data_IF_945239052049
#
_entry.id   IF_945239052049
#
_cell.length_a   1.000
_cell.length_b   1.000
_cell.length_c   1.000
_cell.angle_alpha   90.00
_cell.angle_beta   90.00
_cell.angle_gamma   90.00
#
_symmetry.space_group_name_H-M   'P 1'
#
loop_
_entity.id
_entity.type
_entity.pdbx_description
1 polymer ?
#
# COMPACT_ATOMS: atom_id res chain seq x y z
N UNK A 1 8.60 -2.03 -15.13
CA UNK A 1 8.20 -1.49 -13.47
C UNK A 1 7.34 -0.78 -13.37
N UNK A 2 5.96 -0.86 -13.17
CA UNK A 2 4.85 -0.30 -12.84
C UNK A 2 5.38 1.13 -11.52
N UNK A 3 4.97 2.04 -12.29
CA UNK A 3 5.58 3.77 -11.43
C UNK A 3 4.05 3.84 -10.75
N UNK A 4 3.16 3.07 -10.10
CA UNK A 4 2.00 3.23 -9.01
C UNK A 4 2.81 4.80 -8.23
N UNK A 5 2.01 5.61 -8.33
CA UNK A 5 2.66 7.24 -7.78
C UNK A 5 1.30 7.43 -7.03
N UNK A 6 2.28 8.92 -6.57
CA UNK A 6 0.58 9.70 -5.96
C UNK A 6 0.02 10.27 -7.31
N UNK A 7 0.13 10.49 -8.34
CA UNK A 7 -1.14 10.79 -9.21
C UNK A 7 -1.97 10.03 -9.33
N UNK A 8 -1.45 8.25 -9.22
CA UNK A 8 -2.56 7.17 -9.47
C UNK A 8 -3.50 7.03 -8.29
N UNK A 9 -2.95 7.76 -6.95
CA UNK A 9 -3.61 7.29 -5.93
C UNK A 9 -5.22 8.67 -6.43
N UNK A 10 -6.69 7.81 -6.24
CA UNK A 10 -8.06 8.04 -6.09
C UNK A 10 -8.20 9.24 -4.95
N UNK A 11 -7.81 9.17 -3.63
CA UNK A 11 -7.64 9.78 -2.30
C UNK A 11 -6.74 11.22 -2.19
N UNK A 12 -7.03 11.72 -1.86
CA UNK A 12 -6.15 13.29 -1.66
C UNK A 12 -6.30 13.40 -0.28
N UNK A 13 -6.96 13.03 0.77
CA UNK A 13 -6.58 13.17 2.15
C UNK A 13 -5.73 12.94 2.83
N UNK A 14 -4.61 12.05 1.89
CA UNK A 14 -3.38 11.42 2.70
C UNK A 14 -2.41 12.74 3.03
N UNK A 15 -1.67 12.17 4.35
CA UNK A 15 -0.13 13.06 4.82
C UNK A 15 0.95 12.68 3.96
N UNK A 16 1.94 13.77 3.90
CA UNK A 16 3.05 13.03 2.80
C UNK A 16 3.94 13.04 4.04
N UNK A 17 4.55 12.48 5.21
CA UNK A 17 5.32 12.56 6.07
C UNK A 17 7.02 12.55 5.44
N UNK A 18 7.83 13.41 5.78
CA UNK A 18 9.33 12.70 5.21
C UNK A 18 10.07 11.82 6.08
N UNK A 19 10.16 10.69 5.20
CA UNK A 19 11.08 9.08 5.85
C UNK A 19 12.56 9.33 5.84
N UNK A 20 12.79 9.31 6.81
CA UNK A 20 14.35 8.72 6.73
C UNK A 20 14.77 8.17 5.58
N UNK A 21 16.33 8.03 4.92
CA UNK A 21 16.30 6.74 4.02
C UNK A 21 15.91 5.59 4.75
N UNK A 22 15.92 5.02 3.78
CA UNK A 22 15.98 3.05 4.24
C UNK A 22 14.75 3.01 5.33
N UNK A 23 14.15 3.76 5.89
CA UNK A 23 13.16 3.54 6.01
C UNK A 23 12.27 2.28 6.29
N UNK A 24 11.68 1.40 7.00
CA UNK A 24 11.08 0.17 7.04
C UNK A 24 9.24 0.32 6.77
N UNK A 25 8.65 1.29 6.68
CA UNK A 25 7.71 1.73 6.19
C UNK A 25 7.68 2.00 4.78
N UNK A 26 8.94 2.53 4.37
CA UNK A 26 9.13 3.22 2.63
C UNK A 26 9.98 1.99 1.82
N UNK A 27 10.55 1.10 2.45
CA UNK A 27 11.70 0.17 2.24
C UNK A 27 11.50 -0.83 2.70
N UNK A 28 12.26 -1.87 1.51
CA UNK A 28 12.55 -3.27 2.34
C UNK A 28 10.87 -4.52 1.84
N UNK A 29 10.76 -5.90 2.65
CA UNK A 29 9.68 -6.16 2.03
C UNK A 29 8.67 -6.06 3.31
N UNK A 30 7.46 -6.00 3.00
CA UNK A 30 6.45 -6.07 3.74
C UNK A 30 6.84 -7.40 5.18
N UNK A 31 6.48 -6.41 6.25
CA UNK A 31 6.80 -7.21 7.14
C UNK A 31 6.36 -6.66 8.78
N UNK A 32 6.38 -6.86 9.85
CA UNK A 32 5.57 -6.30 11.27
C UNK A 32 5.98 -5.03 11.51
N UNK A 33 6.62 -4.24 10.21
CA UNK A 33 6.61 -2.68 10.68
C UNK A 33 5.15 -2.26 10.38
N UNK A 34 4.74 -1.34 10.76
CA UNK A 34 3.44 -0.78 11.31
C UNK A 34 3.03 0.04 9.94
N UNK A 35 1.72 0.01 9.86
CA UNK A 35 1.11 0.55 8.42
C UNK A 35 0.09 1.99 8.62
N UNK A 36 0.79 2.97 7.95
CA UNK A 36 -0.44 4.14 8.56
C UNK A 36 -0.86 4.48 7.11
N UNK A 37 -2.55 3.84 7.05
CA UNK A 37 -3.23 3.97 6.07
C UNK A 37 -3.64 5.11 5.52
N UNK A 38 -3.29 6.20 6.18
CA UNK A 38 -3.29 7.84 6.03
C UNK A 38 -2.21 8.45 5.76
N UNK A 39 -0.75 7.64 5.85
CA UNK A 39 0.20 8.08 5.20
C UNK A 39 0.68 7.54 3.82
N UNK A 40 0.34 8.66 2.70
CA UNK A 40 0.22 8.26 1.18
C UNK A 40 1.58 8.03 0.53
N UNK A 41 2.95 7.92 1.20
CA UNK A 41 4.24 7.10 0.67
C UNK A 41 4.14 5.85 1.25
N UNK A 42 3.35 5.53 2.23
CA UNK A 42 3.60 4.13 3.11
C UNK A 42 2.64 3.11 2.05
N UNK A 43 1.32 3.98 1.67
CA UNK A 43 -0.03 3.67 0.92
C UNK A 43 0.86 3.16 -0.64
N UNK A 44 1.85 4.03 -1.30
CA UNK A 44 2.21 3.84 -2.85
C UNK A 44 3.69 2.92 -2.66
N UNK A 45 4.15 2.68 -1.53
CA UNK A 45 5.27 2.03 -1.30
C UNK A 45 4.69 0.36 -1.26
N UNK A 46 4.02 0.32 -0.36
CA UNK A 46 3.00 -1.12 -0.19
C UNK A 46 2.18 -1.67 -1.63
N UNK A 47 1.88 -0.88 -2.08
CA UNK A 47 1.08 -1.26 -3.32
C UNK A 47 2.14 -1.72 -4.62
N UNK A 48 3.30 -0.62 -4.48
CA UNK A 48 3.97 -0.97 -5.76
C UNK A 48 5.00 -2.39 -5.21
N UNK A 49 5.00 -2.98 -3.59
CA UNK A 49 5.90 -3.83 -3.36
C UNK A 49 4.61 -5.03 -4.16
N UNK A 50 3.48 -5.02 -3.29
CA UNK A 50 2.69 -5.95 -3.75
C UNK A 50 2.51 -6.15 -5.14
N UNK A 51 2.70 -5.37 -5.79
CA UNK A 51 2.23 -5.22 -7.59
C UNK A 51 3.24 -6.33 -8.17
N UNK A 52 4.80 -5.72 -7.46
CA UNK A 52 5.87 -6.40 -8.00
C UNK A 52 6.06 -7.98 -7.42
N UNK A 53 5.67 -7.76 -6.12
CA UNK A 53 5.43 -9.48 -5.63
C UNK A 53 4.46 -10.63 -6.61
N UNK A 54 3.26 -10.20 -6.84
CA UNK A 54 2.32 -10.81 -7.53
C UNK A 54 2.40 -10.64 -8.98
N UNK A 55 3.35 -9.95 -9.35
CA UNK A 55 3.62 -9.65 -11.17
C UNK A 55 2.55 -8.96 -11.52
N UNK A 56 1.44 -8.42 -10.93
CA UNK A 56 0.91 -7.37 -11.48
C UNK A 56 1.65 -6.33 -12.40
N UNK A 57 0.60 -5.42 -13.45
CA UNK A 57 1.56 -4.74 -14.94
C UNK A 57 0.07 -3.69 -14.84
N UNK A 58 -0.84 -3.72 -13.67
CA UNK A 58 -1.79 -2.23 -14.44
C UNK A 58 -2.11 -1.61 -13.17
N UNK A 59 -1.94 -0.35 -13.88
CA UNK A 59 -1.96 0.91 -12.58
C UNK A 59 -3.78 0.85 -11.43
N UNK A 60 -4.68 0.16 -12.72
CA UNK A 60 -5.92 0.23 -12.11
C UNK A 60 -6.27 -1.02 -11.02
N UNK A 61 -5.15 -2.05 -11.19
CA UNK A 61 -4.61 -3.36 -10.07
C UNK A 61 -4.19 -2.23 -8.61
N UNK A 62 -3.66 -1.46 -8.86
CA UNK A 62 -3.22 -0.79 -7.53
C UNK A 62 -4.30 0.44 -6.90
N UNK A 63 -5.41 1.15 -7.91
CA UNK A 63 -6.39 2.02 -7.30
C UNK A 63 -7.34 0.95 -6.62
N UNK A 64 -7.50 -0.26 -6.87
CA UNK A 64 -8.75 -1.50 -6.37
C UNK A 64 -7.67 -1.88 -5.17
N UNK A 65 -6.54 -1.65 -4.88
CA UNK A 65 -6.17 -1.85 -3.99
C UNK A 65 -5.90 -1.11 -2.83
N UNK A 66 -5.90 0.44 -3.26
CA UNK A 66 -5.77 1.64 -2.70
C UNK A 66 -7.33 1.72 -1.51
N UNK A 67 -8.31 1.87 -3.00
CA UNK A 67 -9.68 1.73 -2.26
C UNK A 67 -10.36 0.48 -1.25
N UNK A 68 -9.30 -0.58 -1.11
CA UNK A 68 -9.87 -1.28 -0.54
C UNK A 68 -8.88 -1.02 1.36
N UNK A 69 -7.66 -0.67 0.95
CA UNK A 69 -6.81 -0.06 2.35
C UNK A 69 -7.61 0.97 2.49
N UNK A 70 -7.90 2.21 2.04
CA UNK A 70 -8.82 3.21 2.80
C UNK A 70 -9.97 2.93 2.93
N UNK A 71 -10.77 2.59 2.11
CA UNK A 71 -12.84 2.39 2.58
C UNK A 71 -12.79 0.71 3.23
N UNK A 72 -12.32 -0.11 3.44
CA UNK A 72 -12.60 -1.41 4.00
C UNK A 72 -11.34 -1.68 5.10
N UNK A 73 -10.42 -1.59 4.84
CA UNK A 73 -9.20 -2.50 6.20
C UNK A 73 -9.93 -1.68 7.36
N UNK A 74 -9.87 -2.86 8.20
CA UNK A 74 -10.34 -3.09 9.18
C UNK A 74 -9.26 -2.81 10.18
N UNK A 75 -9.46 -1.96 11.52
CA UNK A 75 -8.99 -1.59 12.78
C UNK A 75 -7.59 -2.71 13.46
N UNK A 76 -8.17 -3.71 13.24
CA UNK A 76 -7.23 -4.89 13.55
C UNK A 76 -6.03 -5.22 12.74
N UNK A 77 -5.97 -4.84 11.42
CA UNK A 77 -4.73 -4.93 10.90
C UNK A 77 -4.05 -3.40 10.58
N UNK A 78 -2.75 -3.76 11.34
CA UNK A 78 -2.00 -2.44 11.67
C UNK A 78 -0.50 -2.57 11.33
N UNK A 79 -0.10 -3.98 10.32
CA UNK A 79 1.07 -3.85 10.01
C UNK A 79 0.90 -4.40 8.30
N UNK A 80 2.45 -4.11 8.00
CA UNK A 80 2.51 -4.18 6.40
C UNK A 80 2.26 -5.81 5.66
N UNK A 81 2.61 -6.53 6.56
CA UNK A 81 2.34 -8.56 6.62
C UNK A 81 1.00 -8.52 6.87
N UNK A 82 0.09 -7.87 7.34
CA UNK A 82 -1.26 -7.93 7.75
C UNK A 82 -2.16 -7.57 6.49
N UNK A 83 -1.78 -6.45 6.31
CA UNK A 83 -2.41 -5.56 4.86
C UNK A 83 -2.09 -6.31 4.29
N UNK A 84 -0.60 -7.30 3.79
CA UNK A 84 -0.86 -7.89 2.82
C UNK A 84 -1.50 -9.04 2.70
N UNK A 85 -1.66 -10.20 3.96
CA UNK A 85 -2.04 -11.23 4.21
C UNK A 85 -4.20 -10.68 3.66
N UNK A 86 -3.98 -9.40 4.35
CA UNK A 86 -5.69 -8.97 4.17
C UNK A 86 -6.24 -8.81 2.40
N UNK A 87 -5.71 -7.95 1.58
CA UNK A 87 -5.78 -7.34 0.94
C UNK A 87 -5.17 -9.17 0.00
N UNK A 88 -4.36 -9.48 -0.26
CA UNK A 88 -4.87 -11.16 -1.01
C UNK A 88 -6.16 -11.81 -0.71
N UNK A 89 -6.28 -11.68 0.62
CA UNK A 89 -7.59 -12.45 0.79
C UNK A 89 -9.05 -11.80 0.18
N UNK A 90 -8.92 -10.22 -0.03
CA UNK A 90 -9.98 -9.23 -0.36
C UNK A 90 -9.75 -8.99 -2.13
N UNK A 91 -8.81 -8.92 -2.07
CA UNK A 91 -8.56 -8.53 -3.95
C UNK A 91 -9.35 -9.30 -4.20
N UNK A 92 -10.43 -9.55 -4.84
CA UNK A 92 -11.18 -10.21 -5.62
C UNK A 92 -11.30 -9.17 -7.45
N UNK A 93 -10.70 -9.61 -8.21
CA UNK A 93 -10.94 -9.22 -9.93
C UNK A 93 -11.96 -9.38 -10.52
#
# INVERSE_FOLDING_TARGET
>A
MILFSRRNLFYSDYKWSTYVPNDPRTNGKPDNTLFDKAEGNEVVYLINRLMALWDYRFSNTGNKMEKLIHDKMPADVNTQEEVQQWLKANLKF
#
